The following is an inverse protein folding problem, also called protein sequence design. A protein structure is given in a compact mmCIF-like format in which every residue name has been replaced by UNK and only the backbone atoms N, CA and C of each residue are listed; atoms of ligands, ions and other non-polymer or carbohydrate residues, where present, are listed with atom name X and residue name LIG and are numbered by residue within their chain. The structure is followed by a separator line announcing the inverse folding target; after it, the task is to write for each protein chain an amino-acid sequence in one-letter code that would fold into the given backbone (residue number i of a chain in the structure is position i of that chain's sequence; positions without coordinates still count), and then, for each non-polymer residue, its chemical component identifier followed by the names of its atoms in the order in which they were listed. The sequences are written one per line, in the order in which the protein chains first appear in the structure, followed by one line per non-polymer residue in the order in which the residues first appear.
data_IF_737576136192
#
_entry.id   IF_737576136192
#
_cell.length_a   1.000
_cell.length_b   1.000
_cell.length_c   1.000
_cell.angle_alpha   90.00
_cell.angle_beta   90.00
_cell.angle_gamma   90.00
#
_symmetry.space_group_name_H-M   'P 1'
#
loop_
_entity.id
_entity.type
_entity.pdbx_description
1 polymer ?
#
# COMPACT_ATOMS: atom_id res chain seq x y z
N UNK A 1 -5.33 19.07 12.05
CA UNK A 1 -5.68 18.35 10.90
C UNK A 1 -7.45 17.93 10.81
N UNK A 2 -8.20 18.33 9.83
CA UNK A 2 -9.15 17.92 10.24
C UNK A 2 -9.60 16.53 9.40
N UNK A 3 -10.09 15.99 9.95
CA UNK A 3 -10.47 14.56 9.08
C UNK A 3 -11.93 14.08 9.06
N UNK A 4 -12.18 14.11 7.59
CA UNK A 4 -13.71 14.33 6.76
C UNK A 4 -13.68 12.35 7.06
N UNK A 5 -15.33 12.36 7.60
CA UNK A 5 -15.55 10.94 7.01
C UNK A 5 -14.89 9.92 8.27
N UNK A 6 -14.48 9.94 9.22
CA UNK A 6 -13.47 9.37 10.30
C UNK A 6 -14.55 7.90 10.60
N UNK A 7 -13.51 6.70 10.25
CA UNK A 7 -14.59 5.63 10.22
C UNK A 7 -13.16 4.84 11.65
N UNK A 8 -13.81 3.49 11.74
CA UNK A 8 -12.41 2.96 12.72
C UNK A 8 -11.23 2.28 11.40
N UNK A 9 -11.31 2.44 10.26
CA UNK A 9 -10.40 1.71 9.28
C UNK A 9 -9.36 3.36 8.84
N UNK A 10 -9.74 4.38 8.73
CA UNK A 10 -9.51 5.62 7.97
C UNK A 10 -10.15 6.82 7.80
N UNK A 11 -9.54 7.80 7.03
CA UNK A 11 -10.51 9.24 7.26
C UNK A 11 -10.42 9.69 5.94
N UNK A 12 -10.75 10.80 5.29
CA UNK A 12 -10.35 11.59 4.27
C UNK A 12 -9.81 13.22 4.54
N UNK A 13 -8.99 13.25 3.65
CA UNK A 13 -8.49 14.61 3.79
C UNK A 13 -9.65 15.59 3.48
N UNK A 14 -8.79 16.82 3.94
CA UNK A 14 -9.96 17.76 4.12
C UNK A 14 -10.78 17.89 3.18
N UNK A 15 -9.28 18.30 1.54
CA UNK A 15 -9.90 18.61 0.75
C UNK A 15 -10.26 17.01 0.22
N UNK A 16 -10.83 15.92 0.06
CA UNK A 16 -11.15 15.05 -0.19
C UNK A 16 -10.31 14.20 -1.41
N UNK A 17 -9.10 14.73 -1.58
CA UNK A 17 -8.25 14.24 -2.30
C UNK A 17 -7.45 12.63 -2.35
N UNK A 18 -7.38 12.60 -0.84
CA UNK A 18 -6.76 11.53 -0.38
C UNK A 18 -7.41 10.68 0.96
N UNK A 19 -7.56 9.74 0.47
CA UNK A 19 -8.34 8.34 1.87
C UNK A 19 -7.02 7.93 2.89
N UNK A 20 -6.80 8.10 3.58
CA UNK A 20 -5.97 7.81 5.12
C UNK A 20 -6.37 6.54 5.49
N UNK A 21 -5.76 5.18 5.27
CA UNK A 21 -6.03 3.97 5.92
C UNK A 21 -5.23 4.17 7.31
N UNK A 22 -5.68 3.90 8.41
CA UNK A 22 -4.50 3.93 9.53
C UNK A 22 -4.47 2.13 10.27
N UNK A 23 -4.99 1.43 9.46
CA UNK A 23 -4.66 -0.33 10.07
C UNK A 23 -4.84 -1.04 8.42
N UNK A 24 -3.82 -1.87 8.81
CA UNK A 24 -3.77 -3.10 7.48
C UNK A 24 -5.03 -3.56 7.75
N UNK A 25 -5.59 -4.09 8.85
CA UNK A 25 -6.67 -4.91 8.85
C UNK A 25 -8.32 -4.63 8.53
N UNK A 26 -8.47 -4.31 7.36
CA UNK A 26 -9.57 -3.63 6.74
C UNK A 26 -10.14 -4.90 6.34
N UNK A 27 -11.78 -4.30 6.47
CA UNK A 27 -12.52 -5.42 6.08
C UNK A 27 -12.18 -6.46 4.67
N UNK A 28 -11.81 -5.90 3.85
CA UNK A 28 -11.31 -6.49 3.00
C UNK A 28 -10.29 -5.22 2.06
N UNK A 29 -9.52 -6.37 1.43
CA UNK A 29 -8.15 -4.96 0.54
C UNK A 29 -9.06 -4.08 -0.18
N UNK A 30 -8.21 -2.69 0.38
CA UNK A 30 -8.32 -1.44 -0.22
C UNK A 30 -7.75 -1.44 -1.35
N UNK A 31 -7.87 -1.27 -2.58
CA UNK A 31 -6.70 -1.08 -3.68
C UNK A 31 -7.27 0.32 -4.30
N UNK A 32 -5.80 0.90 -5.04
CA UNK A 32 -5.62 1.66 -5.50
C UNK A 32 -5.33 1.67 -6.96
N UNK A 33 -5.84 2.07 -7.69
CA UNK A 33 -5.15 1.88 -9.38
C UNK A 33 -4.76 3.01 -9.68
N UNK A 34 -3.58 2.69 -10.33
CA UNK A 34 -2.96 4.42 -10.88
C UNK A 34 -2.39 3.84 -12.48
N UNK A 35 -2.35 4.75 -12.86
CA UNK A 35 -2.26 5.02 -14.82
C UNK A 35 -1.55 6.21 -14.89
N UNK A 36 -0.46 6.26 -15.99
CA UNK A 36 -0.50 7.48 -16.87
C UNK A 36 -0.73 7.03 -18.38
N UNK A 37 -1.68 6.20 -18.65
CA UNK A 37 -2.52 5.95 -19.74
C UNK A 37 -2.13 4.67 -20.52
N UNK A 38 -0.71 4.71 -20.40
CA UNK A 38 0.26 3.56 -20.84
C UNK A 38 0.35 2.42 -19.90
N UNK A 39 1.04 2.40 -18.69
CA UNK A 39 1.25 1.70 -17.68
C UNK A 39 0.08 1.79 -16.26
N UNK A 40 0.17 0.74 -16.16
CA UNK A 40 -0.86 0.95 -15.25
C UNK A 40 -0.36 -0.25 -14.05
N UNK A 41 -1.17 0.05 -12.38
CA UNK A 41 -1.12 -0.85 -11.47
C UNK A 41 -2.01 -0.82 -10.37
N UNK A 42 -2.33 -1.70 -9.68
CA UNK A 42 -3.26 -1.93 -9.20
C UNK A 42 -2.24 -2.05 -7.85
N UNK A 43 -2.41 -1.67 -6.57
CA UNK A 43 -1.99 -1.64 -5.32
C UNK A 43 -2.87 -1.28 -3.82
N UNK A 44 -2.37 -2.39 -3.20
CA UNK A 44 -4.05 -2.98 -1.90
C UNK A 44 -3.38 -1.95 -0.90
N UNK A 45 -3.62 -1.45 0.24
CA UNK A 45 -3.31 -1.22 1.51
C UNK A 45 -2.10 -2.01 2.35
N UNK A 46 -2.28 -3.42 1.86
CA UNK A 46 -0.87 -4.51 2.11
C UNK A 46 0.59 -4.33 1.39
N UNK A 47 0.12 -3.51 0.42
CA UNK A 47 1.26 -3.87 -1.05
C UNK A 47 0.95 -4.80 -2.06
N UNK A 48 -0.11 -5.47 -2.03
CA UNK A 48 -0.42 -6.33 -2.93
C UNK A 48 -1.33 -5.82 -4.19
N UNK A 49 -1.01 -6.45 -5.41
CA UNK A 49 -1.62 -6.03 -6.26
C UNK A 49 -0.63 -6.42 -7.91
N UNK A 50 -1.01 -6.14 -9.04
CA UNK A 50 0.11 -6.36 -9.78
C UNK A 50 0.01 -5.43 -10.91
N UNK A 51 0.89 -5.03 -12.19
CA UNK A 51 0.92 -3.93 -13.06
C UNK A 51 0.61 -4.97 -14.25
N UNK A 52 0.15 -3.61 -15.28
CA UNK A 52 -0.10 -3.93 -16.98
C UNK A 52 0.14 -2.86 -18.00
N UNK A 53 0.72 -3.38 -19.14
CA UNK A 53 0.81 -2.26 -20.18
C UNK A 53 -0.66 -2.45 -20.77
N UNK A 54 -0.98 -1.64 -21.03
CA UNK A 54 -2.52 -1.76 -21.46
C UNK A 54 -3.46 -2.41 -21.35
N UNK A 55 -3.81 -3.55 -21.19
CA UNK A 55 -4.52 -4.59 -21.28
C UNK A 55 -4.10 -5.49 -20.04
N UNK A 56 -5.36 -5.41 -18.89
CA UNK A 56 -4.83 -5.79 -17.88
C UNK A 56 -5.06 -7.39 -17.87
N UNK A 57 -5.76 -8.14 -18.34
CA UNK A 57 -5.84 -9.25 -18.61
C UNK A 57 -4.24 -10.29 -19.59
N UNK A 58 -4.13 -9.86 -20.47
CA UNK A 58 -3.33 -10.06 -21.75
C UNK A 58 -1.74 -9.41 -21.33
N UNK A 59 -1.89 -8.20 -21.19
CA UNK A 59 -0.53 -8.01 -20.81
C UNK A 59 0.14 -7.33 -19.67
N UNK A 60 0.16 -8.50 -18.55
CA UNK A 60 0.16 -8.84 -17.05
C UNK A 60 1.92 -8.44 -17.14
N UNK A 61 2.73 -7.24 -16.47
CA UNK A 61 4.35 -7.40 -16.29
C UNK A 61 4.21 -8.03 -14.91
N UNK A 62 3.80 -7.97 -13.40
CA UNK A 62 3.89 -8.44 -12.59
C UNK A 62 2.46 -9.73 -12.41
N UNK A 63 3.16 -10.87 -11.55
CA UNK A 63 1.52 -11.84 -11.33
C UNK A 63 0.62 -11.29 -10.48
N UNK A 64 -0.75 -11.39 -11.22
CA UNK A 64 -1.75 -11.38 -10.99
C UNK A 64 -2.42 -12.47 -9.92
N UNK A 65 -2.67 -12.21 -8.41
CA UNK A 65 -3.22 -12.94 -8.04
C UNK A 65 -4.25 -12.12 -6.88
N UNK A 66 -5.72 -11.83 -7.14
CA UNK A 66 -6.83 -11.26 -6.47
C UNK A 66 -7.00 -12.47 -5.30
N UNK A 67 -6.68 -12.65 -4.19
CA UNK A 67 -6.60 -13.24 -3.33
C UNK A 67 -7.60 -12.47 -2.12
N UNK A 68 -8.74 -11.92 -2.01
CA UNK A 68 -9.00 -11.26 -1.19
C UNK A 68 -9.33 -11.23 0.32
N UNK A 69 -8.77 -12.95 0.36
CA UNK A 69 -8.28 -13.51 2.04
C UNK A 69 -6.84 -13.24 2.38
N UNK A 70 -5.47 -13.65 1.27
CA UNK A 70 -4.83 -13.20 1.90
C UNK A 70 -3.97 -12.21 1.56
N UNK A 71 -4.72 -11.32 0.64
CA UNK A 71 -3.85 -10.12 0.03
C UNK A 71 -2.18 -10.20 0.07
N UNK A 72 -1.34 -10.98 -0.48
CA UNK A 72 -0.29 -11.32 -0.37
C UNK A 72 0.51 -11.46 -1.64
N UNK A 73 0.22 -11.04 -2.98
CA UNK A 73 1.13 -10.83 -4.22
C UNK A 73 1.29 -9.53 -4.46
N UNK A 74 2.21 -9.62 -4.02
CA UNK A 74 2.20 -7.66 -3.83
C UNK A 74 4.04 -7.55 -4.34
N UNK A 75 3.98 -5.87 -4.36
CA UNK A 75 5.59 -5.61 -4.75
C UNK A 75 6.18 -4.82 -3.24
N UNK A 76 6.91 -5.60 -2.94
CA UNK A 76 7.24 -5.73 -1.36
C UNK A 76 8.94 -5.10 -1.69
N UNK A 77 9.33 -4.34 -0.50
CA UNK A 77 10.00 -3.80 0.13
C UNK A 77 10.93 -4.28 0.89
N UNK A 78 11.92 -5.00 1.96
CA UNK A 78 12.12 -5.19 3.11
C UNK A 78 13.27 -4.87 3.05
N UNK A 79 13.02 -4.58 5.11
CA UNK A 79 13.98 -3.63 5.49
C UNK A 79 14.42 -4.53 6.54
N UNK A 80 15.81 -4.35 7.23
CA UNK A 80 15.99 -5.39 8.08
C UNK A 80 17.46 -4.69 9.19
N UNK A 81 17.03 -4.51 10.44
CA UNK A 81 17.65 -3.97 11.16
C UNK A 81 18.95 -4.92 11.59
N UNK A 82 20.10 -4.66 11.11
CA UNK A 82 21.59 -5.25 11.60
C UNK A 82 21.62 -5.67 13.14
N UNK A 83 20.99 -4.51 13.96
CA UNK A 83 21.78 -4.56 15.64
C UNK A 83 20.95 -5.20 16.25
N UNK A 84 19.53 -4.85 15.54
CA UNK A 84 18.30 -6.07 16.47
C UNK A 84 18.05 -7.46 15.63
N UNK A 85 19.01 -7.36 14.31
CA UNK A 85 18.56 -8.85 13.84
C UNK A 85 17.28 -9.22 13.34
N UNK A 86 16.43 -8.52 13.16
CA UNK A 86 15.02 -8.59 12.67
C UNK A 86 14.90 -7.90 11.12
N UNK A 87 13.75 -8.28 10.66
CA UNK A 87 13.10 -7.13 9.46
C UNK A 87 11.64 -7.38 9.12
N UNK A 88 11.42 -6.56 8.05
CA UNK A 88 10.02 -6.26 7.85
C UNK A 88 9.97 -5.71 6.49
N UNK A 89 8.68 -5.95 6.08
CA UNK A 89 8.41 -4.92 4.98
C UNK A 89 8.02 -3.74 4.79
N UNK A 90 8.25 -2.45 4.01
CA UNK A 90 8.09 -1.56 3.96
C UNK A 90 6.19 -1.42 4.03
N UNK A 91 5.73 -2.05 3.33
CA UNK A 91 4.27 -2.48 3.77
C UNK A 91 3.82 -3.47 4.49
N UNK A 92 2.70 -3.64 5.00
CA UNK A 92 2.40 -4.35 6.09
C UNK A 92 2.43 -5.95 5.76
N UNK A 93 2.49 -6.77 4.66
CA UNK A 93 2.73 -7.65 4.14
C UNK A 93 3.85 -7.87 3.11
N UNK A 94 4.86 -8.66 2.85
CA UNK A 94 4.27 -10.32 3.58
C UNK A 94 4.49 -10.38 5.25
N UNK A 95 5.70 -9.58 5.58
CA UNK A 95 6.26 -10.15 6.91
C UNK A 95 5.29 -9.71 8.08
N UNK A 96 4.39 -8.84 8.40
CA UNK A 96 3.38 -8.64 9.24
C UNK A 96 4.00 -8.46 10.59
N UNK A 97 5.07 -7.73 10.37
CA UNK A 97 6.04 -7.76 11.98
C UNK A 97 4.86 -6.66 12.54
N UNK A 98 4.92 -6.49 13.97
CA UNK A 98 4.34 -5.72 14.81
C UNK A 98 4.73 -4.12 14.09
N UNK A 99 3.83 -3.22 14.20
CA UNK A 99 4.07 -1.62 14.10
C UNK A 99 4.04 -0.47 15.23
N UNK A 100 4.41 0.29 15.62
CA UNK A 100 4.14 1.35 16.39
C UNK A 100 3.53 2.04 15.55
N UNK A 101 3.63 2.49 14.74
CA UNK A 101 2.68 3.19 13.75
C UNK A 101 2.31 2.97 12.36
N UNK A 102 0.94 3.10 11.66
CA UNK A 102 0.94 2.24 10.61
C UNK A 102 -0.50 3.23 10.02
N UNK A 103 0.19 3.84 8.61
CA UNK A 103 -0.66 4.89 7.55
C UNK A 103 -0.47 4.09 5.87
N UNK A 104 -1.45 3.98 5.13
CA UNK A 104 -1.22 4.00 3.66
C UNK A 104 -2.20 5.38 3.34
N UNK A 105 -1.58 6.06 2.30
CA UNK A 105 -2.84 7.27 1.98
C UNK A 105 -2.73 6.78 0.34
N UNK A 106 -4.19 6.39 -0.33
CA UNK A 106 -4.31 6.28 -1.14
C UNK A 106 -5.15 8.02 -1.51
N UNK A 107 -4.33 8.49 -2.86
CA UNK A 107 -4.15 9.51 -3.70
C UNK A 107 -4.46 9.33 -4.67
N UNK A 108 -4.78 10.16 -5.30
CA UNK A 108 -5.19 10.28 -7.39
C UNK A 108 -3.48 9.94 -7.83
N UNK A 109 -3.63 8.98 -8.48
CA UNK A 109 -2.03 8.69 -9.39
C UNK A 109 -1.12 8.11 -8.39
N UNK A 110 -1.31 8.34 -6.85
CA UNK A 110 -0.44 7.67 -6.27
C UNK A 110 -0.51 7.07 -4.30
N UNK A 111 -0.04 6.15 -4.51
CA UNK A 111 0.04 5.30 -3.15
C UNK A 111 1.17 5.50 -1.68
N UNK A 112 0.91 5.85 -0.29
CA UNK A 112 2.08 5.95 0.34
C UNK A 112 2.32 5.23 1.42
N UNK A 113 2.79 4.60 1.74
CA UNK A 113 2.99 3.34 2.52
C UNK A 113 3.89 4.30 4.00
N UNK A 114 3.52 4.32 4.90
CA UNK A 114 4.15 4.69 6.35
C UNK A 114 3.79 3.92 7.18
N UNK A 115 5.39 3.72 7.68
CA UNK A 115 5.20 2.81 9.01
C UNK A 115 6.73 2.71 9.55
N UNK A 116 6.34 2.61 11.34
CA UNK A 116 7.34 2.83 11.87
C UNK A 116 7.46 1.38 13.03
N UNK A 117 8.54 0.63 12.83
CA UNK A 117 8.47 -0.77 12.96
C UNK A 117 10.50 -0.23 13.97
N UNK A 118 10.33 -1.20 15.12
CA UNK A 118 11.76 -0.94 15.67
C UNK A 118 12.18 0.62 15.99
N UNK A 119 11.53 1.44 16.18
CA UNK A 119 11.50 2.93 15.90
C UNK A 119 12.65 3.39 14.61
N UNK A 120 12.34 2.56 13.90
CA UNK A 120 12.49 3.03 12.54
C UNK A 120 11.28 3.48 11.45
N UNK A 121 11.10 4.91 11.18
CA UNK A 121 10.12 5.52 10.77
C UNK A 121 10.36 5.12 8.81
N UNK A 122 10.13 4.14 8.03
CA UNK A 122 9.74 4.15 6.60
C UNK A 122 8.30 4.68 5.73
N UNK A 123 9.04 5.29 4.54
CA UNK A 123 8.03 5.88 4.16
C UNK A 123 8.17 5.38 2.32
N UNK A 124 7.61 4.75 1.43
CA UNK A 124 7.49 3.82 0.61
C UNK A 124 6.34 4.58 -0.35
N UNK A 125 6.54 5.20 -0.99
CA UNK A 125 5.33 6.06 -1.98
C UNK A 125 5.58 5.40 -3.67
N UNK A 126 4.24 4.77 -4.08
CA UNK A 126 4.19 4.14 -5.44
C UNK A 126 3.17 5.06 -6.51
N UNK A 127 3.60 5.51 -7.12
CA UNK A 127 3.00 6.24 -8.38
C UNK A 127 3.61 5.30 -9.82
N UNK A 128 3.18 6.10 -11.11
CA UNK A 128 3.15 6.23 -12.46
C UNK A 128 3.96 7.07 -12.85
N UNK A 129 4.86 7.35 -13.56
CA UNK A 129 5.59 8.66 -14.29
C UNK A 129 4.73 8.84 -15.43
N UNK A 130 4.14 10.37 -15.75
CA UNK A 130 4.07 10.97 -17.04
C UNK A 130 4.58 10.25 -18.41
#
# INVERSE_FOLDING_TARGET
MNKKFENPYGFFSEDGREYTITTPYTPRPWGNVISNGDYSLLISQNGSGYSWRGNAGQNRITRSFQDLIKDNWGKYFYIRDLQRNVFWSATYKPVMHPYQAFAVVHGIGYSKFIQQIEEIRSELTLFVAA
#
